data_IF_295511096268
#
_entry.id   IF_295511096268
#
_cell.length_a   1.000
_cell.length_b   1.000
_cell.length_c   1.000
_cell.angle_alpha   90.00
_cell.angle_beta   90.00
_cell.angle_gamma   90.00
#
_symmetry.space_group_name_H-M   'P 1'
#
loop_
_entity.id
_entity.type
_entity.pdbx_description
1 polymer ?
#
# COMPACT_ATOMS: atom_id res chain seq x y z
N UNK A 1 0.96 6.67 19.73
CA UNK A 1 -0.55 6.32 20.19
C UNK A 1 -0.93 5.09 19.65
N UNK A 2 -1.73 4.27 20.37
CA UNK A 2 -2.62 3.35 19.70
C UNK A 2 -3.91 3.32 19.79
N UNK A 3 -4.19 2.89 18.58
CA UNK A 3 -5.51 3.13 17.72
C UNK A 3 -6.27 1.72 18.10
N UNK A 4 -7.52 1.63 18.22
CA UNK A 4 -7.83 0.36 17.74
C UNK A 4 -8.77 0.54 16.36
N UNK A 5 -8.94 -0.74 15.56
CA UNK A 5 -9.46 -0.56 14.41
C UNK A 5 -9.90 -1.65 13.68
N UNK A 6 -11.15 -1.50 13.91
CA UNK A 6 -12.59 -3.05 13.52
C UNK A 6 -12.02 -3.93 12.17
N UNK A 7 -11.44 -4.84 12.07
CA UNK A 7 -11.00 -5.36 10.77
C UNK A 7 -12.21 -6.64 11.06
N UNK A 8 -12.97 -6.98 9.46
CA UNK A 8 -13.69 -8.20 9.38
C UNK A 8 -13.27 -9.23 8.61
N UNK A 9 -12.98 -10.28 9.00
CA UNK A 9 -13.17 -11.20 8.02
C UNK A 9 -14.29 -11.11 7.06
N UNK A 10 -13.81 -11.63 5.62
CA UNK A 10 -14.85 -11.60 4.68
C UNK A 10 -14.30 -12.69 3.45
N UNK A 11 -14.95 -13.35 2.75
CA UNK A 11 -14.93 -14.08 1.39
C UNK A 11 -14.53 -15.64 2.28
N UNK A 12 -14.79 -16.65 1.53
CA UNK A 12 -14.49 -18.25 1.92
C UNK A 12 -13.26 -18.97 2.06
N UNK A 13 -12.05 -17.80 1.93
CA UNK A 13 -10.27 -18.23 1.91
C UNK A 13 -9.71 -17.56 3.79
N UNK A 14 -9.56 -18.47 4.57
CA UNK A 14 -9.04 -18.55 5.81
C UNK A 14 -7.63 -17.92 6.07
N UNK A 15 -7.20 -17.15 5.71
CA UNK A 15 -5.82 -16.20 6.37
C UNK A 15 -5.44 -16.31 7.71
N UNK A 16 -4.15 -15.85 8.23
CA UNK A 16 -3.65 -14.80 9.16
C UNK A 16 -4.60 -13.58 9.06
N UNK A 17 -4.56 -12.90 10.38
CA UNK A 17 -5.45 -11.82 10.50
C UNK A 17 -4.22 -10.80 9.91
N UNK A 18 -3.87 -9.30 9.65
CA UNK A 18 -2.94 -8.45 9.59
C UNK A 18 -2.59 -8.39 11.02
N UNK A 19 -1.25 -7.95 10.69
CA UNK A 19 -0.58 -8.53 12.35
C UNK A 19 1.03 -7.47 12.06
N UNK A 20 1.34 -6.91 12.93
CA UNK A 20 2.81 -6.44 13.00
C UNK A 20 3.81 -7.76 13.38
N UNK A 21 4.95 -7.53 12.23
CA UNK A 21 5.97 -8.80 12.58
C UNK A 21 7.23 -8.66 13.65
N UNK A 22 7.13 -7.37 14.37
CA UNK A 22 8.28 -6.85 14.80
C UNK A 22 7.90 -5.70 15.92
N UNK A 23 8.19 -5.54 17.23
CA UNK A 23 7.79 -4.30 17.91
C UNK A 23 7.93 -3.01 17.24
N UNK A 24 8.70 -2.40 16.90
CA UNK A 24 8.79 -1.69 16.07
C UNK A 24 7.95 -1.23 14.90
N UNK A 25 7.18 -2.44 14.48
CA UNK A 25 6.61 -2.51 12.99
C UNK A 25 5.67 -1.51 12.69
N UNK A 26 5.48 -0.85 12.04
CA UNK A 26 4.02 0.31 11.87
C UNK A 26 3.33 0.06 10.66
N UNK A 27 3.77 -1.44 9.77
CA UNK A 27 2.67 -2.01 8.53
C UNK A 27 2.24 -3.27 8.97
N UNK A 28 1.18 -3.48 8.88
CA UNK A 28 -0.01 -4.87 9.46
C UNK A 28 0.48 -5.83 8.05
N UNK A 29 1.24 -6.45 7.81
CA UNK A 29 1.19 -7.75 6.56
C UNK A 29 -0.03 -8.08 6.68
N UNK A 30 -0.09 -7.99 5.22
CA UNK A 30 -1.69 -8.65 4.43
C UNK A 30 -0.77 -9.96 3.78
N UNK A 31 -1.80 -10.98 4.12
CA UNK A 31 -1.55 -12.17 3.61
C UNK A 31 -2.39 -12.13 2.43
N UNK A 32 -2.29 -13.27 1.45
CA UNK A 32 -3.02 -13.47 0.17
C UNK A 32 -4.24 -14.07 0.33
N UNK A 33 -5.19 -14.20 0.43
CA UNK A 33 -6.32 -15.06 0.28
C UNK A 33 -6.74 -15.66 -1.04
N UNK A 34 -6.05 -16.09 -1.95
CA UNK A 34 -6.56 -16.76 -3.39
C UNK A 34 -6.42 -18.38 -2.86
N UNK A 35 -7.28 -19.00 -3.15
CA UNK A 35 -8.04 -20.47 -3.22
C UNK A 35 -7.02 -21.14 -4.10
N UNK A 36 -6.19 -20.91 -5.08
CA UNK A 36 -5.56 -21.79 -5.70
C UNK A 36 -4.01 -20.78 -6.11
N UNK A 37 -3.08 -21.46 -6.62
CA UNK A 37 -1.56 -20.23 -6.87
C UNK A 37 -1.76 -19.92 -8.22
N UNK A 38 -1.43 -18.27 -7.78
CA UNK A 38 -1.78 -17.32 -8.72
C UNK A 38 -0.46 -17.21 -9.08
N UNK A 39 0.14 -17.00 -10.69
CA UNK A 39 1.28 -16.27 -10.85
C UNK A 39 1.28 -15.47 -11.49
N UNK A 40 2.78 -14.28 -11.55
CA UNK A 40 2.35 -12.67 -12.48
C UNK A 40 3.63 -13.52 -13.35
N UNK A 41 3.78 -13.51 -14.40
CA UNK A 41 4.38 -13.50 -15.41
C UNK A 41 5.25 -12.00 -14.87
N UNK A 42 6.25 -12.09 -15.84
CA UNK A 42 7.28 -10.13 -15.74
C UNK A 42 6.53 -9.55 -16.43
N UNK A 43 6.04 -8.20 -15.99
CA UNK A 43 5.43 -7.21 -16.64
C UNK A 43 3.71 -7.86 -16.74
N UNK A 44 3.46 -8.72 -15.75
CA UNK A 44 1.83 -8.63 -15.40
C UNK A 44 1.56 -8.29 -13.99
N UNK A 45 0.04 -7.80 -13.92
CA UNK A 45 -0.89 -7.46 -12.99
C UNK A 45 -1.69 -8.03 -12.13
N UNK A 46 -1.92 -8.36 -11.17
CA UNK A 46 -3.17 -8.94 -10.29
C UNK A 46 -3.62 -8.41 -9.75
N UNK A 47 -4.98 -8.54 -9.19
CA UNK A 47 -5.71 -7.80 -8.32
C UNK A 47 -5.76 -9.32 -7.52
N UNK A 48 -5.26 -9.40 -5.87
CA UNK A 48 -4.91 -10.24 -5.19
C UNK A 48 -6.01 -10.30 -4.21
N UNK A 49 -6.81 -10.97 -3.25
CA UNK A 49 -7.80 -10.95 -1.67
C UNK A 49 -6.95 -10.98 -0.96
N UNK A 50 -7.54 -10.59 0.11
CA UNK A 50 -6.69 -10.36 1.60
C UNK A 50 -7.86 -11.12 2.62
N UNK A 51 -8.74 -11.43 2.27
CA UNK A 51 -9.51 -11.75 3.30
C UNK A 51 -9.84 -11.28 4.36
N UNK A 52 -9.98 -9.73 4.11
CA UNK A 52 -10.56 -8.63 5.50
C UNK A 52 -11.04 -7.23 5.16
N UNK A 53 -11.55 -6.73 5.21
CA UNK A 53 -12.47 -5.32 5.11
C UNK A 53 -11.90 -4.39 6.60
N UNK A 54 -11.82 -3.75 6.36
CA UNK A 54 -11.53 -3.01 7.92
C UNK A 54 -12.48 -1.30 7.74
N UNK A 55 -12.50 -1.02 9.03
CA UNK A 55 -13.18 0.53 9.58
C UNK A 55 -12.03 1.44 9.77
N UNK A 56 -11.47 2.30 8.59
CA UNK A 56 -10.49 2.82 9.67
C UNK A 56 -11.58 4.18 10.39
N UNK A 57 -10.93 4.60 11.38
CA UNK A 57 -11.27 5.67 12.05
C UNK A 57 -11.39 7.61 11.28
N UNK A 58 -12.27 8.07 11.16
CA UNK A 58 -11.99 9.34 10.57
C UNK A 58 -10.57 10.32 10.75
N UNK A 59 -10.33 10.79 9.90
CA UNK A 59 -9.35 11.52 9.64
C UNK A 59 -8.04 10.79 9.53
N UNK A 60 -8.18 9.47 9.06
CA UNK A 60 -7.07 8.39 9.01
C UNK A 60 -7.34 7.86 7.45
N UNK A 61 -6.25 7.53 7.18
CA UNK A 61 -6.05 6.19 5.37
C UNK A 61 -5.49 5.40 5.81
N UNK A 62 -5.35 4.40 5.31
CA UNK A 62 -4.95 2.75 5.20
C UNK A 62 -3.83 3.35 3.75
N UNK A 63 -2.93 3.13 4.14
CA UNK A 63 -1.72 3.05 2.99
C UNK A 63 -1.30 1.13 3.09
N UNK A 64 -1.58 0.79 1.81
CA UNK A 64 -0.93 0.08 0.96
C UNK A 64 0.26 -0.30 0.37
N UNK A 65 1.11 -0.40 0.94
CA UNK A 65 2.65 -0.83 0.35
C UNK A 65 3.24 -1.58 0.27
N UNK A 66 4.25 -1.86 -0.36
CA UNK A 66 4.96 -3.23 -1.05
C UNK A 66 5.93 -3.55 0.61
N UNK A 67 6.65 -4.87 0.58
CA UNK A 67 7.27 -5.36 1.42
C UNK A 67 8.48 -5.63 0.23
N UNK A 68 9.48 -5.14 1.58
CA UNK A 68 11.36 -4.89 0.65
C UNK A 68 11.51 -5.73 0.09
N UNK A 69 11.42 -7.39 0.72
CA UNK A 69 11.90 -8.48 0.82
C UNK A 69 11.19 -8.94 -0.70
N UNK A 70 9.98 -8.22 -1.18
CA UNK A 70 9.45 -8.87 -2.48
C UNK A 70 10.22 -7.82 -3.52
N UNK A 71 9.92 -6.38 -3.28
CA UNK A 71 10.40 -5.84 -4.16
C UNK A 71 12.06 -5.87 -4.58
N UNK A 72 12.88 -6.50 -3.27
CA UNK A 72 14.54 -6.28 -4.20
C UNK A 72 14.45 -7.57 -4.71
N UNK A 73 13.98 -8.99 -4.03
CA UNK A 73 14.31 -10.37 -4.95
C UNK A 73 13.50 -10.73 -5.40
N UNK A 74 12.38 -10.41 -5.69
CA UNK A 74 11.65 -11.12 -7.13
C UNK A 74 10.87 -9.69 -7.71
N UNK A 75 11.60 -8.21 -8.15
CA UNK A 75 10.94 -7.51 -8.18
C UNK A 75 9.13 -6.99 -8.06
N UNK A 76 8.70 -7.72 -7.27
CA UNK A 76 7.02 -7.33 -7.00
C UNK A 76 6.98 -6.03 -6.41
N UNK A 77 6.30 -5.51 -6.83
CA UNK A 77 6.04 -4.87 -5.75
C UNK A 77 4.00 -3.98 -5.87
N UNK A 78 3.67 -3.19 -4.92
CA UNK A 78 2.13 -2.66 -5.17
C UNK A 78 2.03 -1.90 -6.18
N UNK A 79 1.57 -2.10 -7.27
CA UNK A 79 1.12 -1.10 -8.36
C UNK A 79 1.10 0.53 -8.12
N UNK A 80 -0.09 0.40 -7.39
CA UNK A 80 -0.96 1.78 -7.10
C UNK A 80 0.01 2.03 -5.65
N UNK A 81 1.01 2.11 -5.91
CA UNK A 81 1.95 1.69 -3.80
C UNK A 81 1.92 3.83 -3.56
N UNK A 82 1.79 4.12 -2.91
CA UNK A 82 0.86 3.72 -1.37
C UNK A 82 -0.25 3.36 -1.91
N UNK A 83 -1.38 2.50 -2.09
CA UNK A 83 -2.44 2.25 -2.55
C UNK A 83 -3.28 2.83 -1.21
N UNK A 84 -4.16 4.00 -1.14
CA UNK A 84 -5.30 4.57 -0.29
C UNK A 84 -6.47 3.83 -0.37
N UNK A 85 -6.95 3.14 1.30
CA UNK A 85 -7.94 2.97 1.74
C UNK A 85 -8.83 3.99 2.30
N UNK A 86 -9.53 4.36 1.54
CA UNK A 86 -10.65 5.62 2.39
C UNK A 86 -11.43 5.08 4.06
N UNK A 87 -11.86 6.18 4.84
CA UNK A 87 -12.10 5.79 6.00
C UNK A 87 -13.61 4.90 5.93
N UNK A 88 -14.51 5.50 4.85
CA UNK A 88 -16.02 4.70 4.32
C UNK A 88 -15.77 3.82 3.55
N UNK A 89 -14.68 3.03 3.30
CA UNK A 89 -14.72 1.96 2.47
C UNK A 89 -14.68 0.82 3.71
N UNK A 90 -15.83 0.16 3.12
CA UNK A 90 -16.06 -1.67 3.66
C UNK A 90 -15.78 -2.59 2.76
N UNK A 91 -15.30 -2.41 1.55
CA UNK A 91 -15.01 -3.61 0.83
C UNK A 91 -14.10 -4.27 1.55
N UNK A 92 -13.62 -5.61 1.25
CA UNK A 92 -12.56 -6.45 0.83
C UNK A 92 -11.47 -5.52 0.94
N UNK A 93 -10.09 -5.93 1.59
CA UNK A 93 -8.91 -4.82 1.23
C UNK A 93 -8.41 -5.92 -0.15
N UNK A 94 -8.13 -5.14 -1.08
CA UNK A 94 -7.39 -5.95 -2.39
C UNK A 94 -5.83 -5.32 -2.71
N UNK A 95 -4.96 -6.26 -2.78
CA UNK A 95 -3.65 -5.74 -3.65
C UNK A 95 -3.79 -5.66 -4.99
N UNK A 96 -2.84 -4.42 -6.04
CA UNK A 96 -3.16 -5.27 -7.07
C UNK A 96 -1.01 -4.92 -7.21
N UNK A 97 -0.79 -6.70 -7.15
CA UNK A 97 0.82 -7.07 -7.07
C UNK A 97 0.62 -6.46 -8.80
N UNK A 98 2.33 -6.06 -9.07
CA UNK A 98 2.70 -6.27 -10.23
C UNK A 98 4.10 -6.61 -10.20
N UNK A 99 4.44 -7.74 -11.29
CA UNK A 99 5.78 -8.22 -11.10
C UNK A 99 6.64 -7.63 -12.25
N UNK A 100 7.68 -6.70 -11.91
CA UNK A 100 8.63 -5.92 -12.30
C UNK A 100 10.11 -6.75 -12.31
N UNK A 101 9.93 -8.35 -12.09
CA UNK A 101 11.50 -9.18 -11.93
C UNK A 101 11.38 -9.26 -13.26
N UNK A 102 12.55 -10.48 -13.75
CA UNK A 102 12.77 -10.82 -14.85
C UNK A 102 11.98 -12.75 -15.23
N UNK A 103 11.47 -12.95 -13.15
CA UNK A 103 11.14 -14.18 -13.32
C UNK A 103 9.71 -14.47 -13.23
N UNK A 104 8.93 -15.08 -13.44
CA UNK A 104 7.48 -15.62 -12.85
C UNK A 104 7.48 -15.73 -10.99
N UNK A 105 6.52 -14.70 -10.97
CA UNK A 105 6.52 -15.08 -9.09
C UNK A 105 4.49 -15.58 -8.68
N UNK A 106 4.97 -16.80 -8.25
CA UNK A 106 3.69 -17.39 -7.32
C UNK A 106 3.53 -16.81 -5.97
N UNK A 107 2.11 -16.12 -6.21
CA UNK A 107 1.33 -16.03 -4.83
C UNK A 107 0.60 -17.17 -4.47
N UNK A 108 0.68 -17.80 -2.98
CA UNK A 108 -0.11 -18.94 -2.30
C UNK A 108 -0.66 -18.12 -1.30
N UNK A 109 -2.01 -19.02 -1.10
CA UNK A 109 -2.79 -18.73 0.06
C UNK A 109 -1.71 -18.59 1.36
N UNK A 110 -2.15 -17.31 2.05
CA UNK A 110 -1.35 -17.68 3.03
C UNK A 110 -0.16 -16.39 3.27
N UNK A 111 0.62 -16.44 1.70
CA UNK A 111 1.71 -15.47 1.50
C UNK A 111 1.54 -14.16 1.77
N UNK A 112 2.09 -13.44 2.73
CA UNK A 112 2.51 -12.37 2.89
C UNK A 112 3.07 -11.40 1.90
N UNK A 113 2.03 -10.61 1.15
CA UNK A 113 2.39 -9.93 0.22
C UNK A 113 2.56 -8.65 -0.43
N UNK A 114 1.97 -7.65 1.00
CA UNK A 114 2.07 -6.39 1.40
C UNK A 114 1.71 -6.03 2.80
N UNK A 115 1.85 -4.80 2.91
CA UNK A 115 1.92 -4.46 4.23
C UNK A 115 0.65 -3.21 4.56
N UNK A 116 -0.33 -2.64 5.12
CA UNK A 116 -0.94 -1.98 5.47
C UNK A 116 -0.32 -0.64 6.90
N UNK A 117 -0.18 0.56 6.42
CA UNK A 117 -0.03 1.60 7.14
C UNK A 117 -1.10 2.45 7.51
N UNK A 118 -1.62 2.45 8.52
CA UNK A 118 -2.53 3.67 9.17
C UNK A 118 -2.11 5.03 9.72
N UNK A 119 -2.09 5.83 8.64
CA UNK A 119 -1.72 7.15 8.74
C UNK A 119 -2.47 8.18 9.21
N UNK A 120 -3.04 8.97 9.83
CA UNK A 120 -3.26 10.48 9.83
C UNK A 120 -3.49 11.44 8.73
N UNK A 121 -4.69 12.03 8.27
CA UNK A 121 -4.98 12.60 6.68
C UNK A 121 -5.65 13.79 6.85
N UNK A 122 -4.81 14.86 6.50
CA UNK A 122 -5.15 16.37 6.61
C UNK A 122 -6.28 16.19 5.14
N UNK A 123 -7.67 16.46 5.97
CA UNK A 123 -8.56 16.78 4.98
C UNK A 123 -8.69 18.63 4.15
N UNK A 124 -8.25 19.24 3.09
CA UNK A 124 -8.34 20.28 2.68
C UNK A 124 -9.93 20.90 2.00
N UNK A 125 -10.03 21.95 2.58
CA UNK A 125 -11.35 22.55 1.75
C UNK A 125 -10.42 23.54 0.80
N UNK A 126 -10.39 23.87 -0.60
CA UNK A 126 -10.10 23.63 -1.48
C UNK A 126 -10.70 25.47 -2.15
N UNK A 127 -9.43 26.05 -1.74
CA UNK A 127 -9.73 27.78 -1.89
C UNK A 127 -8.89 28.05 -3.04
N UNK A 128 -10.07 28.80 -3.95
CA UNK A 128 -9.24 29.58 -5.71
C UNK A 128 -9.04 30.38 -4.81
N UNK A 129 -7.80 31.07 -5.67
CA UNK A 129 -7.03 32.42 -5.13
C UNK A 129 -6.39 33.20 -6.82
N UNK A 130 -6.62 34.30 -6.71
CA UNK A 130 -6.03 34.86 -8.12
C UNK A 130 -4.12 34.62 -7.87
N UNK A 131 -3.54 34.63 -6.87
CA UNK A 131 -2.10 34.46 -7.11
C UNK A 131 -1.65 33.54 -6.18
N UNK A 132 -0.61 32.74 -6.09
CA UNK A 132 -0.07 32.22 -4.73
C UNK A 132 1.20 32.70 -3.61
N UNK A 133 1.44 33.09 -3.00
CA UNK A 133 2.61 33.78 -2.40
C UNK A 133 3.82 32.91 -2.96
N UNK A 134 4.61 33.72 -3.11
CA UNK A 134 6.19 33.06 -3.87
C UNK A 134 6.94 32.50 -2.44
N UNK A 135 7.54 31.68 -3.21
CA UNK A 135 8.36 30.52 -2.28
C UNK A 135 9.91 31.09 -2.71
N UNK A 136 11.01 30.43 -2.16
CA UNK A 136 12.04 30.06 -2.58
C UNK A 136 12.44 28.99 -3.87
N UNK A 137 11.56 28.33 -3.92
CA UNK A 137 11.63 26.99 -4.94
C UNK A 137 10.21 27.45 -6.06
N UNK A 138 9.55 28.17 -5.83
CA UNK A 138 8.69 28.57 -6.85
C UNK A 138 8.34 27.49 -8.12
N UNK A 139 8.48 27.74 -9.15
CA UNK A 139 7.72 26.61 -9.95
C UNK A 139 9.25 25.90 -10.53
N UNK A 140 10.45 25.68 -9.60
CA UNK A 140 11.07 24.00 -10.04
C UNK A 140 10.55 23.03 -9.31
N UNK A 141 11.34 21.94 -10.08
CA UNK A 141 10.84 20.47 -10.27
C UNK A 141 11.62 19.55 -11.03
N UNK A 142 11.04 18.80 -11.15
CA UNK A 142 11.20 17.57 -11.76
C UNK A 142 13.08 17.62 -11.99
N UNK A 143 13.60 17.68 -10.45
CA UNK A 143 15.09 17.41 -10.73
C UNK A 143 16.00 18.74 -11.21
N UNK A 144 15.16 19.70 -10.64
CA UNK A 144 15.96 21.02 -10.46
C UNK A 144 16.73 21.26 -8.95
N UNK A 145 17.45 20.09 -8.57
CA UNK A 145 18.58 20.25 -7.42
C UNK A 145 19.55 19.56 -7.97
N UNK A 146 19.52 18.81 -9.52
CA UNK A 146 20.35 18.25 -9.85
C UNK A 146 20.49 16.98 -9.34
N UNK A 147 21.15 15.97 -10.08
CA UNK A 147 21.43 14.68 -9.39
C UNK A 147 22.71 14.37 -8.47
N UNK A 148 23.65 15.13 -8.70
CA UNK A 148 25.07 15.17 -7.58
C UNK A 148 25.15 16.70 -7.54
N UNK A 149 25.73 16.64 -5.69
CA UNK A 149 26.22 17.53 -5.14
C UNK A 149 27.37 18.35 -6.20
N UNK A 150 27.43 19.73 -6.60
CA UNK A 150 29.16 19.93 -7.05
C UNK A 150 29.87 20.16 -6.00
N UNK A 151 30.97 20.12 -6.27
CA UNK A 151 32.29 19.96 -5.57
C UNK A 151 32.12 21.73 -4.33
#
# INVERSE_FOLDING_TARGET
>A
MRIQVPFLRVGPIEVPPPAYQSEGAVGLDLCAAVDAPVTLAPGERKLLPTGYAVALPDGHEGQVRPRSGLALHHGVTVLNTPGTIDPDYRGEIKVVLINLGAEPFTVRQGDRIAQLVICPVALADVVLVPELAPTARGAGGYGSTGVRREP
#
